data_IF_563244982209
#
_entry.id   IF_563244982209
#
_cell.length_a   1.000
_cell.length_b   1.000
_cell.length_c   1.000
_cell.angle_alpha   90.00
_cell.angle_beta   90.00
_cell.angle_gamma   90.00
#
_symmetry.space_group_name_H-M   'P 1'
#
loop_
_entity.id
_entity.type
_entity.pdbx_description
1 polymer ?
#
# COMPACT_ATOMS: atom_id res chain seq x y z
N UNK A 1 11.26 3.82 7.14
CA UNK A 1 10.69 3.92 5.73
C UNK A 1 9.53 2.71 5.83
N UNK A 2 8.21 2.75 5.51
CA UNK A 2 7.22 1.56 5.05
C UNK A 2 7.74 1.27 3.96
N UNK A 3 7.96 -0.21 3.95
CA UNK A 3 7.68 -1.30 2.53
C UNK A 3 6.02 -0.96 2.42
N UNK A 4 5.44 -0.92 1.33
CA UNK A 4 4.00 -0.91 0.69
C UNK A 4 4.03 -2.41 -0.23
N UNK A 5 5.07 -2.97 -0.89
CA UNK A 5 4.60 -4.01 -1.17
C UNK A 5 5.68 -4.40 -1.94
N UNK A 6 5.91 -5.63 -2.08
CA UNK A 6 6.83 -6.41 -3.32
C UNK A 6 6.69 -7.63 -4.17
N UNK A 7 7.70 -7.68 -5.26
CA UNK A 7 7.45 -9.15 -5.53
C UNK A 7 8.13 -9.87 -5.20
N UNK A 8 7.55 -11.22 -5.27
CA UNK A 8 7.75 -12.69 -4.42
C UNK A 8 8.79 -12.98 -5.72
N UNK A 9 9.99 -13.46 -5.70
CA UNK A 9 11.20 -13.44 -6.90
C UNK A 9 11.34 -14.87 -6.49
N UNK A 10 11.15 -15.71 -5.61
CA UNK A 10 11.44 -16.78 -5.12
C UNK A 10 10.51 -17.80 -3.95
N UNK A 11 10.21 -18.77 -3.55
CA UNK A 11 9.61 -19.01 -2.17
C UNK A 11 8.24 -18.69 -2.40
N UNK A 12 7.76 -19.20 -4.01
CA UNK A 12 6.35 -18.59 -4.33
C UNK A 12 5.17 -19.72 -3.26
N UNK A 13 6.16 -20.67 -3.16
CA UNK A 13 4.72 -22.18 -2.70
C UNK A 13 4.61 -21.69 -0.81
N UNK A 14 6.01 -21.28 -0.25
CA UNK A 14 5.86 -20.65 0.95
C UNK A 14 5.10 -19.68 0.78
N UNK A 15 4.83 -18.94 -0.02
CA UNK A 15 4.46 -17.68 0.15
C UNK A 15 2.91 -17.38 0.14
N UNK A 16 2.48 -18.75 -0.82
CA UNK A 16 1.27 -19.45 -1.55
C UNK A 16 0.84 -19.52 0.02
N UNK A 17 1.43 -20.66 0.87
CA UNK A 17 0.81 -21.27 2.35
C UNK A 17 0.43 -20.34 3.18
N UNK A 18 1.47 -19.33 2.74
CA UNK A 18 1.12 -17.98 3.79
C UNK A 18 -0.55 -17.34 3.75
N UNK A 19 -0.15 -17.34 2.30
CA UNK A 19 -1.57 -16.68 1.58
C UNK A 19 -2.55 -17.08 0.99
N UNK A 20 -3.34 -18.06 1.86
CA UNK A 20 -3.97 -18.95 1.10
C UNK A 20 -5.09 -17.67 0.71
N UNK A 21 -5.21 -16.75 0.38
CA UNK A 21 -6.27 -16.13 -0.46
C UNK A 21 -6.21 -15.22 -1.09
N UNK A 22 -5.02 -15.53 -1.68
CA UNK A 22 -3.99 -14.86 -2.78
C UNK A 22 -4.80 -15.64 -3.99
N UNK A 23 -4.96 -15.04 -5.27
CA UNK A 23 -5.38 -15.42 -6.27
C UNK A 23 -4.78 -15.75 -7.43
N UNK A 24 -3.27 -14.71 -7.63
CA UNK A 24 -2.31 -15.00 -8.44
C UNK A 24 -1.48 -13.95 -8.00
N UNK A 25 0.33 -14.49 -8.34
CA UNK A 25 1.01 -14.37 -7.51
C UNK A 25 1.71 -12.89 -7.38
N UNK A 26 1.21 -12.05 -8.34
CA UNK A 26 0.89 -10.47 -7.61
C UNK A 26 -0.01 -10.23 -6.47
N UNK A 27 -0.81 -11.09 -6.24
CA UNK A 27 -1.25 -10.32 -4.79
C UNK A 27 -0.66 -10.98 -3.38
N UNK A 28 0.54 -11.94 -3.40
CA UNK A 28 1.06 -12.46 -2.76
C UNK A 28 1.28 -11.21 -1.62
N UNK A 29 2.18 -9.99 -2.24
CA UNK A 29 2.62 -8.98 -1.39
C UNK A 29 2.13 -7.56 -1.63
N UNK A 30 1.14 -7.34 -2.28
CA UNK A 30 0.15 -6.32 -2.69
C UNK A 30 0.00 -5.40 -1.52
N UNK A 31 0.44 -5.01 -0.52
CA UNK A 31 0.28 -4.19 0.06
C UNK A 31 0.91 -4.33 1.65
N UNK A 32 1.02 -3.64 2.66
CA UNK A 32 2.02 -3.64 3.97
C UNK A 32 2.21 -5.25 4.70
N UNK A 33 0.05 -5.20 5.03
CA UNK A 33 0.55 -6.33 5.86
C UNK A 33 0.55 -8.12 5.13
N UNK A 34 0.18 -7.57 3.50
CA UNK A 34 0.49 -8.91 2.66
C UNK A 34 1.61 -9.19 2.65
N UNK A 35 2.82 -7.73 2.34
CA UNK A 35 4.16 -8.46 2.29
C UNK A 35 4.43 -8.99 3.53
N UNK A 36 3.99 -8.35 4.63
CA UNK A 36 4.04 -8.49 6.11
C UNK A 36 4.42 -10.49 6.16
N UNK A 37 2.99 -10.40 5.99
CA UNK A 37 2.03 -12.44 6.06
C UNK A 37 3.39 -13.46 4.90
N UNK A 38 3.27 -12.72 3.51
CA UNK A 38 4.41 -13.67 3.13
C UNK A 38 5.17 -13.64 2.93
N UNK A 39 6.17 -13.09 3.94
CA UNK A 39 7.18 -13.21 4.41
C UNK A 39 7.27 -14.15 5.71
N UNK A 40 6.45 -14.08 6.45
CA UNK A 40 6.47 -14.54 7.64
C UNK A 40 6.81 -13.98 8.92
N UNK A 41 6.64 -12.12 8.47
CA UNK A 41 6.79 -11.43 9.88
C UNK A 41 5.86 -11.26 10.82
N UNK A 42 5.84 -11.47 12.11
CA UNK A 42 5.35 -11.36 13.22
C UNK A 42 6.09 -10.24 14.22
N UNK A 43 5.09 -9.75 15.29
CA UNK A 43 5.78 -9.18 16.05
C UNK A 43 7.22 -9.37 17.09
N UNK A 44 7.64 -10.09 16.91
CA UNK A 44 8.81 -11.01 17.40
C UNK A 44 9.67 -10.64 16.60
N UNK A 45 9.37 -10.38 15.47
CA UNK A 45 10.64 -9.60 14.23
C UNK A 45 10.77 -8.06 14.53
N UNK A 46 10.18 -7.59 15.20
CA UNK A 46 10.39 -6.27 16.25
C UNK A 46 11.92 -6.03 16.15
N UNK A 47 12.40 -4.86 16.11
CA UNK A 47 13.65 -4.89 16.14
C UNK A 47 15.03 -5.03 15.91
N UNK A 48 14.83 -6.51 14.60
CA UNK A 48 15.52 -6.86 13.97
C UNK A 48 16.50 -6.42 13.23
N UNK A 49 17.81 -6.82 13.25
CA UNK A 49 18.70 -5.81 12.42
C UNK A 49 18.72 -6.10 10.54
N UNK A 50 18.29 -5.85 9.79
CA UNK A 50 18.32 -5.82 8.85
C UNK A 50 19.17 -5.82 7.76
N UNK A 51 20.56 -5.54 8.45
CA UNK A 51 21.64 -5.72 7.73
C UNK A 51 22.95 -6.73 8.31
N UNK A 52 22.51 -7.16 9.79
CA UNK A 52 23.22 -8.22 9.89
C UNK A 52 22.91 -9.71 9.46
N UNK A 53 24.02 -9.95 8.98
CA UNK A 53 24.66 -11.44 7.84
C UNK A 53 23.58 -12.75 8.45
N UNK A 54 23.34 -12.46 10.07
CA UNK A 54 22.72 -13.94 10.87
C UNK A 54 21.17 -13.27 10.96
N UNK A 55 21.01 -12.35 11.07
CA UNK A 55 19.55 -12.12 10.85
C UNK A 55 18.48 -12.55 10.18
N UNK A 56 17.27 -13.40 10.35
CA UNK A 56 16.12 -13.90 9.96
C UNK A 56 15.55 -13.10 9.04
N UNK A 57 15.52 -11.70 9.11
CA UNK A 57 15.47 -10.79 7.76
C UNK A 57 15.81 -10.13 7.50
N UNK A 58 16.66 -10.05 5.70
CA UNK A 58 17.91 -9.23 5.60
C UNK A 58 17.66 -8.30 4.84
N UNK A 59 17.41 -7.01 4.64
CA UNK A 59 17.88 -6.05 3.02
C UNK A 59 18.62 -6.44 2.35
N UNK A 60 18.79 -6.49 0.95
CA UNK A 60 19.93 -6.85 0.45
C UNK A 60 19.89 -5.56 -0.45
N UNK A 61 20.38 -4.70 -1.13
CA UNK A 61 20.71 -3.18 -2.25
C UNK A 61 20.42 -4.29 -3.22
N UNK A 62 19.34 -4.01 -4.32
CA UNK A 62 19.66 -4.27 -5.85
C UNK A 62 20.26 -3.78 -6.49
N UNK A 63 19.94 -3.18 -7.63
CA UNK A 63 20.54 -2.98 -8.61
C UNK A 63 19.10 -1.70 -8.69
N UNK A 64 19.36 -0.27 -8.99
CA UNK A 64 18.27 0.78 -9.14
C UNK A 64 17.53 0.56 -9.90
N UNK A 65 16.07 1.02 -10.13
CA UNK A 65 15.06 1.07 -10.74
C UNK A 65 14.23 1.88 -11.32
N UNK A 66 14.30 2.27 -12.60
CA UNK A 66 13.69 3.50 -13.06
C UNK A 66 12.42 3.12 -14.38
N UNK A 67 11.87 3.91 -14.26
CA UNK A 67 11.52 5.33 -13.31
C UNK A 67 10.90 5.09 -12.24
N UNK A 68 11.11 5.83 -11.00
CA UNK A 68 10.76 6.00 -9.91
C UNK A 68 9.86 7.07 -9.91
N UNK A 69 8.51 6.86 -9.06
CA UNK A 69 7.80 8.06 -9.16
C UNK A 69 7.38 7.83 -7.99
N UNK A 70 6.43 9.53 -7.44
CA UNK A 70 6.17 9.61 -5.72
C UNK A 70 5.31 10.72 -5.74
N UNK A 71 4.74 10.74 -4.82
CA UNK A 71 3.23 10.95 -4.53
C UNK A 71 2.84 11.16 -2.86
N UNK A 72 1.26 11.59 -3.06
CA UNK A 72 0.94 11.49 -1.86
C UNK A 72 1.03 9.82 -0.68
N UNK A 73 1.00 9.75 0.74
CA UNK A 73 0.91 8.53 1.53
C UNK A 73 -0.78 8.43 1.54
N UNK A 74 -1.37 7.43 1.15
CA UNK A 74 -3.29 7.53 1.53
C UNK A 74 -2.70 6.57 3.00
N UNK A 75 -4.26 7.17 3.40
CA UNK A 75 -4.67 6.57 4.73
C UNK A 75 -3.95 7.81 5.68
N UNK A 76 -3.25 8.92 5.78
CA UNK A 76 -2.85 9.44 6.84
C UNK A 76 -3.87 11.19 6.81
N UNK A 77 -3.88 11.27 7.74
CA UNK A 77 -4.63 12.63 8.11
C UNK A 77 -3.52 13.85 8.55
N UNK A 78 -2.55 14.04 8.38
CA UNK A 78 -1.55 14.82 8.47
C UNK A 78 -0.64 14.33 7.21
N UNK A 79 -0.22 16.11 6.67
CA UNK A 79 0.76 16.23 5.92
C UNK A 79 0.58 15.38 4.39
N UNK A 80 -1.02 15.31 4.18
CA UNK A 80 -1.22 14.76 3.42
C UNK A 80 -1.15 14.74 1.89
N UNK A 81 -0.62 16.09 1.63
CA UNK A 81 -0.27 16.74 0.16
C UNK A 81 1.55 16.07 0.33
N UNK A 82 2.05 15.61 1.05
CA UNK A 82 3.90 15.56 0.59
C UNK A 82 3.84 14.32 -0.01
N UNK A 83 5.20 14.14 -0.53
CA UNK A 83 5.18 13.54 -1.51
C UNK A 83 6.27 12.45 -1.01
N UNK A 84 5.84 11.79 0.24
CA UNK A 84 6.97 10.78 0.72
C UNK A 84 6.36 8.95 0.39
N UNK A 85 5.48 9.03 -0.41
CA UNK A 85 5.35 7.59 -1.16
C UNK A 85 6.16 7.54 -2.54
N UNK A 86 7.09 6.38 -2.48
CA UNK A 86 7.88 6.38 -3.50
C UNK A 86 7.36 4.84 -3.99
N UNK A 87 7.55 4.87 -5.79
CA UNK A 87 6.93 3.24 -6.09
C UNK A 87 7.54 3.27 -7.69
N UNK A 88 7.77 2.22 -8.16
CA UNK A 88 7.96 1.93 -9.63
C UNK A 88 6.59 1.70 -10.62
N UNK A 89 7.14 2.70 -11.71
CA UNK A 89 6.03 2.77 -12.79
C UNK A 89 5.98 1.39 -13.40
N UNK A 90 4.63 1.14 -13.48
CA UNK A 90 4.17 0.00 -14.37
C UNK A 90 4.30 -1.81 -13.32
N UNK A 91 5.28 -1.54 -12.24
CA UNK A 91 5.05 -2.23 -10.95
C UNK A 91 3.75 -3.30 -10.79
N UNK A 92 3.83 -4.21 -11.17
CA UNK A 92 2.67 -5.45 -11.08
C UNK A 92 1.83 -5.31 -9.75
N UNK A 93 2.81 -5.15 -8.62
CA UNK A 93 2.79 -5.39 -7.18
C UNK A 93 2.02 -3.69 -6.37
N UNK A 94 2.57 -3.11 -7.00
CA UNK A 94 1.83 -1.58 -6.79
C UNK A 94 0.46 -1.45 -6.91
N UNK A 95 -0.76 -0.60 -5.54
CA UNK A 95 -1.41 -0.64 -6.31
C UNK A 95 -1.63 0.82 -7.07
N UNK A 96 -2.38 0.78 -7.93
CA UNK A 96 -2.67 2.43 -8.74
C UNK A 96 -3.67 3.14 -7.49
N UNK A 97 -2.77 4.58 -7.34
CA UNK A 97 -3.32 5.38 -6.36
C UNK A 97 -4.69 5.68 -7.33
N UNK A 98 -5.95 5.58 -6.51
CA UNK A 98 -7.05 5.77 -6.03
C UNK A 98 -7.50 6.92 -5.19
N UNK A 99 -7.38 8.07 -6.04
CA UNK A 99 -8.05 9.24 -5.48
C UNK A 99 -9.48 8.69 -4.23
N UNK A 100 -8.93 9.25 -2.87
CA UNK A 100 -10.23 9.32 -1.88
C UNK A 100 -11.63 9.45 -2.69
N UNK A 101 -12.67 8.62 -2.49
CA UNK A 101 -14.05 9.53 -3.20
C UNK A 101 -14.57 10.52 -2.62
N UNK A 102 -15.18 11.84 -2.53
CA UNK A 102 -15.54 12.77 -1.42
C UNK A 102 -16.83 11.79 -0.86
N UNK A 103 -16.62 12.12 0.70
CA UNK A 103 -17.78 11.40 1.15
C UNK A 103 -19.11 12.41 1.02
N UNK A 104 -20.04 11.93 0.32
CA UNK A 104 -21.22 12.67 -0.32
C UNK A 104 -21.95 12.79 1.10
N UNK A 105 -22.00 14.32 1.09
CA UNK A 105 -22.90 14.59 2.34
C UNK A 105 -24.45 14.13 2.22
N UNK A 106 -25.13 13.43 2.70
CA UNK A 106 -26.85 13.14 2.50
C UNK A 106 -27.41 14.30 3.06
N UNK A 107 -27.22 15.22 3.83
CA UNK A 107 -27.91 16.27 4.03
C UNK A 107 -28.48 17.41 3.16
N UNK A 108 -27.53 17.77 1.83
CA UNK A 108 -27.45 18.85 0.64
C UNK A 108 -28.61 18.84 0.34
N UNK A 109 -29.72 17.21 -0.06
CA UNK A 109 -30.75 17.64 -0.51
C UNK A 109 -31.92 18.15 0.08
N UNK A 110 -32.28 18.55 0.97
CA UNK A 110 -33.56 19.27 1.83
C UNK A 110 -33.91 20.51 1.70
N UNK A 111 -32.88 21.35 1.06
CA UNK A 111 -32.98 22.65 1.32
C UNK A 111 -33.13 23.50 -0.05
N UNK A 112 -34.29 22.80 -0.83
CA UNK A 112 -34.62 24.03 -1.52
C UNK A 112 -36.06 23.66 -2.07
N UNK A 113 -36.68 23.92 -0.96
CA UNK A 113 -37.87 24.06 -1.40
C UNK A 113 -38.47 25.43 -2.19
N UNK A 114 -39.52 25.44 -3.46
CA UNK A 114 -39.41 26.96 -3.97
C UNK A 114 -39.93 27.85 -3.31
N UNK A 115 -39.25 29.01 -3.30
CA UNK A 115 -39.82 30.40 -2.43
C UNK A 115 -40.99 31.21 -3.53
N UNK A 116 -42.13 31.39 -2.83
CA UNK A 116 -43.56 32.31 -3.45
C UNK A 116 -42.65 33.18 -4.15
N UNK A 117 -44.21 33.61 -5.12
CA UNK A 117 -43.60 34.70 -6.19
C UNK A 117 -45.15 35.57 -6.43
N UNK A 118 -45.37 36.63 -6.21
CA UNK A 118 -46.61 37.54 -6.29
C UNK A 118 -46.38 37.94 -7.74
N UNK A 119 -47.65 38.52 -8.06
CA UNK A 119 -48.08 39.54 -7.80
C UNK A 119 -49.46 40.20 -7.01
#
# INVERSE_FOLDING_TARGET
VLLRAGEVVSGHELAGSRRPAARTPRDLARGPARLAAALGLGPADGGADLLDPVSRVRLRLGAAQEPVRSGPRVGISVATGAPWRFWLEGAPSVSAFRPGRPRRNPDAVRSSGPADSPP
#
